data_IF_869868794057
#
_entry.id   IF_869868794057
#
_cell.length_a   1.000
_cell.length_b   1.000
_cell.length_c   1.000
_cell.angle_alpha   90.00
_cell.angle_beta   90.00
_cell.angle_gamma   90.00
#
_symmetry.space_group_name_H-M   'P 1'
#
loop_
_entity.id
_entity.type
_entity.pdbx_description
1 polymer ?
#
# COMPACT_ATOMS: atom_id res chain seq x y z
N UNK A 1 -16.63 -2.33 1.97
CA UNK A 1 -17.06 -3.75 2.62
C UNK A 1 -16.79 -4.85 1.69
N UNK A 2 -18.15 -4.69 1.19
CA UNK A 2 -18.76 -5.71 0.21
C UNK A 2 -17.62 -6.73 -0.72
N UNK A 3 -16.34 -5.43 -1.39
CA UNK A 3 -15.43 -5.61 -2.19
C UNK A 3 -14.18 -6.24 -1.48
N UNK A 4 -14.04 -5.68 -0.51
CA UNK A 4 -12.96 -6.54 0.55
C UNK A 4 -13.52 -7.98 0.99
N UNK A 5 -14.20 -8.07 1.44
CA UNK A 5 -15.05 -9.05 1.59
C UNK A 5 -15.24 -10.40 0.56
N UNK A 6 -15.71 -9.86 -0.57
CA UNK A 6 -15.24 -10.80 -1.97
C UNK A 6 -14.12 -11.21 -2.59
N UNK A 7 -13.11 -10.15 -2.60
CA UNK A 7 -11.96 -10.43 -2.66
C UNK A 7 -10.99 -11.45 -1.70
N UNK A 8 -11.11 -11.45 -0.59
CA UNK A 8 -10.80 -12.53 0.54
C UNK A 8 -11.49 -13.63 0.03
N UNK A 9 -12.83 -13.47 0.28
CA UNK A 9 -13.77 -15.15 -0.23
C UNK A 9 -13.22 -15.72 -1.24
N UNK A 10 -12.83 -14.76 -2.32
CA UNK A 10 -12.16 -15.23 -3.63
C UNK A 10 -11.27 -15.53 -3.77
N UNK A 11 -10.32 -15.07 -3.36
CA UNK A 11 -8.48 -15.15 -3.32
C UNK A 11 -7.95 -16.27 -2.29
N UNK A 12 -8.78 -16.07 -1.37
CA UNK A 12 -8.26 -16.94 -0.16
C UNK A 12 -7.97 -18.50 -0.61
N UNK A 13 -9.44 -19.10 -0.60
CA UNK A 13 -9.60 -20.83 -0.83
C UNK A 13 -8.54 -21.13 -2.28
N UNK A 14 -7.95 -20.17 -3.32
CA UNK A 14 -7.13 -21.17 -4.23
C UNK A 14 -6.18 -20.66 -4.45
N UNK A 15 -6.10 -19.16 -3.31
CA UNK A 15 -4.33 -18.70 -3.77
C UNK A 15 -3.89 -18.28 -2.26
N UNK A 16 -3.69 -19.02 -0.88
CA UNK A 16 -4.05 -18.56 0.36
C UNK A 16 -2.28 -17.96 0.79
N UNK A 17 -1.07 -18.33 -0.23
CA UNK A 17 -0.27 -17.80 0.40
C UNK A 17 -0.11 -16.67 -0.24
N UNK A 18 -0.33 -16.16 -1.99
CA UNK A 18 -0.91 -15.04 -2.26
C UNK A 18 -1.92 -13.94 -1.25
N UNK A 19 -2.67 -14.48 -0.79
CA UNK A 19 -3.66 -13.26 0.01
C UNK A 19 -3.44 -12.94 1.45
N UNK A 20 -2.20 -13.89 2.00
CA UNK A 20 -1.74 -13.81 2.87
C UNK A 20 -0.55 -12.84 2.48
N UNK A 21 -0.09 -12.93 1.62
CA UNK A 21 1.63 -12.10 1.47
C UNK A 21 1.06 -10.37 0.71
N UNK A 22 -0.25 -10.23 0.53
CA UNK A 22 -1.23 -9.29 -0.03
C UNK A 22 -1.30 -8.72 1.25
N UNK A 23 -2.56 -9.43 1.99
CA UNK A 23 -2.95 -8.86 3.24
C UNK A 23 -1.81 -8.26 4.30
N UNK A 24 -0.32 -8.70 4.49
CA UNK A 24 0.48 -8.44 4.90
C UNK A 24 1.18 -7.27 4.41
N UNK A 25 1.39 -7.26 3.39
CA UNK A 25 2.07 -5.84 2.81
C UNK A 25 1.20 -4.73 2.89
N UNK A 26 -0.09 -4.92 2.33
CA UNK A 26 -1.38 -4.15 2.89
C UNK A 26 -1.49 -3.85 4.51
N UNK A 27 -0.93 -4.45 5.35
CA UNK A 27 -0.58 -4.28 6.57
C UNK A 27 0.06 -3.23 7.10
N UNK A 28 1.64 -3.32 5.96
CA UNK A 28 2.63 -2.83 6.35
C UNK A 28 2.41 -1.21 5.58
N UNK A 29 1.70 -1.11 4.51
CA UNK A 29 1.12 0.43 4.25
C UNK A 29 0.36 1.06 5.12
N UNK A 30 -0.79 0.50 5.39
CA UNK A 30 -1.73 0.86 6.49
C UNK A 30 -0.58 1.15 7.73
N UNK A 31 0.22 0.72 8.20
CA UNK A 31 1.21 1.33 9.39
C UNK A 31 1.96 2.43 8.98
N UNK A 32 2.38 1.94 7.75
CA UNK A 32 3.14 3.39 7.18
C UNK A 32 2.65 4.68 7.92
N UNK A 33 1.18 4.93 6.85
CA UNK A 33 0.06 5.91 6.74
C UNK A 33 -0.38 6.00 8.25
N UNK A 34 -0.47 5.25 8.52
CA UNK A 34 -0.57 5.58 10.58
C UNK A 34 0.24 6.12 10.88
N UNK A 35 1.69 5.84 10.90
CA UNK A 35 2.72 6.50 10.98
C UNK A 35 2.99 8.32 11.12
N UNK A 36 3.10 7.81 9.66
CA UNK A 36 2.74 9.53 9.02
C UNK A 36 1.82 10.82 9.37
N UNK A 37 0.46 10.22 9.57
CA UNK A 37 -0.40 11.11 10.35
C UNK A 37 -0.37 11.32 11.82
N UNK A 38 0.20 9.88 12.28
CA UNK A 38 0.26 10.59 13.79
C UNK A 38 1.88 11.23 14.92
N UNK A 39 2.79 11.26 13.36
CA UNK A 39 4.10 11.85 13.87
C UNK A 39 4.37 12.82 12.97
N UNK A 40 5.61 14.09 13.41
CA UNK A 40 5.72 14.51 12.28
C UNK A 40 6.93 13.60 11.63
N UNK A 41 7.13 12.89 11.52
CA UNK A 41 8.39 11.96 10.55
C UNK A 41 7.79 11.73 9.44
N UNK A 42 8.64 11.78 8.46
CA UNK A 42 8.40 11.29 6.71
C UNK A 42 8.11 9.81 6.93
N UNK A 43 7.67 8.85 6.35
CA UNK A 43 7.46 7.73 6.54
C UNK A 43 8.36 7.14 5.28
N UNK A 44 8.59 5.34 5.48
CA UNK A 44 9.40 5.36 4.22
C UNK A 44 8.02 5.30 2.98
N UNK A 45 7.33 5.08 2.79
CA UNK A 45 6.10 5.34 1.25
C UNK A 45 6.36 6.59 1.33
N UNK A 46 6.39 7.41 1.72
CA UNK A 46 6.60 9.18 1.38
C UNK A 46 7.72 9.91 0.96
N UNK A 47 8.75 9.22 1.37
CA UNK A 47 10.35 9.31 0.73
C UNK A 47 10.31 8.61 -0.58
N UNK A 48 9.65 7.60 -0.96
CA UNK A 48 9.57 6.80 -2.05
C UNK A 48 8.36 7.82 -3.35
N UNK A 49 7.54 8.27 -2.57
CA UNK A 49 6.80 8.97 -3.55
C UNK A 49 7.64 10.63 -4.10
N UNK A 50 7.85 11.08 -3.01
CA UNK A 50 8.35 12.63 -3.40
C UNK A 50 9.66 12.17 -3.72
N UNK A 51 10.65 11.03 -3.57
CA UNK A 51 12.12 10.95 -4.82
C UNK A 51 12.26 10.22 -5.65
N UNK A 52 11.02 10.10 -5.66
CA UNK A 52 10.88 8.57 -7.13
C UNK A 52 10.03 8.76 -8.21
N UNK A 53 8.53 8.73 -7.33
CA UNK A 53 7.32 8.40 -8.34
C UNK A 53 7.12 10.49 -8.64
N UNK A 54 6.86 11.17 -7.74
CA UNK A 54 6.72 12.24 -8.11
C UNK A 54 7.53 13.07 -9.55
N UNK A 55 8.99 13.14 -9.11
CA UNK A 55 9.32 13.34 -10.12
C UNK A 55 9.39 12.73 -11.88
N UNK A 56 9.26 11.32 -11.62
CA UNK A 56 9.15 10.64 -12.57
C UNK A 56 7.59 11.39 -13.62
N UNK A 57 6.63 11.56 -12.51
CA UNK A 57 4.97 11.97 -13.31
C UNK A 57 5.47 13.30 -14.28
N UNK A 58 5.81 13.58 -13.29
CA UNK A 58 6.04 15.14 -13.88
C UNK A 58 7.38 15.55 -15.40
N UNK A 59 8.03 14.57 -15.30
CA UNK A 59 8.74 14.28 -16.81
C UNK A 59 7.92 13.83 -17.73
N UNK A 60 6.93 12.92 -17.49
CA UNK A 60 5.52 12.34 -17.86
C UNK A 60 4.88 13.22 -18.61
N UNK A 61 4.22 14.18 -17.60
CA UNK A 61 3.20 15.46 -17.76
C UNK A 61 3.53 16.41 -19.16
N UNK A 62 4.98 16.75 -18.87
CA UNK A 62 5.43 17.60 -19.93
C UNK A 62 5.91 17.27 -20.93
#
# INVERSE_FOLDING_TARGET
MALSLFGFASIWPYYPATGAGFAFIGLLVALDDVIEHMTPYSTPLDLVWKKVIYPIILRIEE
#
